data_IF_644370994083
#
_entry.id   IF_644370994083
#
_cell.length_a   1.000
_cell.length_b   1.000
_cell.length_c   1.000
_cell.angle_alpha   90.00
_cell.angle_beta   90.00
_cell.angle_gamma   90.00
#
_symmetry.space_group_name_H-M   'P 1'
#
loop_
_entity.id
_entity.type
_entity.pdbx_description
1 polymer ?
#
# COMPACT_ATOMS: atom_id res chain seq x y z
N UNK A 1 41.90 57.48 17.34
CA UNK A 1 40.94 56.52 18.33
C UNK A 1 39.71 55.85 17.93
N UNK A 2 40.10 54.28 18.37
CA UNK A 2 38.91 53.53 19.12
C UNK A 2 37.95 53.48 17.84
N UNK A 3 38.04 52.15 17.21
CA UNK A 3 37.19 50.79 16.57
C UNK A 3 35.74 50.85 17.73
N UNK A 4 34.86 50.88 17.64
CA UNK A 4 33.68 49.87 18.10
C UNK A 4 33.08 49.59 17.32
N UNK A 5 33.22 47.85 17.18
CA UNK A 5 32.62 46.98 16.53
C UNK A 5 31.35 46.77 18.09
N UNK A 6 30.45 46.33 17.46
CA UNK A 6 29.80 45.98 18.32
C UNK A 6 28.82 44.54 17.25
N UNK A 7 28.86 43.63 17.43
CA UNK A 7 28.34 42.70 16.21
C UNK A 7 27.15 41.93 16.65
N UNK A 8 26.49 42.07 15.41
CA UNK A 8 24.63 41.81 15.93
C UNK A 8 25.53 40.06 15.12
N UNK A 9 25.37 39.71 16.46
CA UNK A 9 25.93 38.01 16.64
C UNK A 9 24.91 37.40 17.50
N UNK A 10 24.49 36.51 16.01
CA UNK A 10 23.42 35.60 16.54
C UNK A 10 21.53 35.42 17.02
N UNK A 11 21.10 35.71 15.87
CA UNK A 11 19.67 34.91 16.23
C UNK A 11 20.05 34.12 15.02
N UNK A 12 20.75 32.38 15.25
CA UNK A 12 20.54 31.48 14.77
C UNK A 12 19.91 30.82 15.40
N UNK A 13 19.05 29.70 14.43
CA UNK A 13 18.50 28.48 14.82
C UNK A 13 16.98 28.81 15.74
N UNK A 14 15.63 28.83 15.54
CA UNK A 14 15.24 27.04 15.06
C UNK A 14 13.94 27.25 14.59
N UNK A 15 14.31 27.69 13.08
CA UNK A 15 13.42 27.08 12.12
C UNK A 15 13.44 25.60 11.98
N UNK A 16 13.17 24.87 13.14
CA UNK A 16 12.93 23.53 12.85
C UNK A 16 11.91 23.26 11.96
N UNK A 17 12.18 23.25 10.70
CA UNK A 17 11.19 22.48 9.63
C UNK A 17 10.39 21.53 10.65
N UNK A 18 9.22 21.58 11.17
CA UNK A 18 8.32 20.90 11.70
C UNK A 18 7.96 20.00 10.90
N UNK A 19 8.83 18.90 10.76
CA UNK A 19 7.91 17.74 9.89
C UNK A 19 6.80 16.94 10.55
N UNK A 20 6.04 17.77 9.50
CA UNK A 20 4.79 17.14 9.77
C UNK A 20 4.83 15.51 9.89
N UNK A 21 4.50 14.96 11.14
CA UNK A 21 4.82 13.70 11.88
C UNK A 21 3.33 13.01 11.22
N UNK A 22 3.99 11.94 10.21
CA UNK A 22 2.66 10.86 9.98
C UNK A 22 2.17 10.43 10.60
N UNK A 23 2.44 9.87 11.82
CA UNK A 23 2.30 9.37 13.12
C UNK A 23 2.61 9.93 14.46
N UNK A 24 2.15 9.50 15.24
CA UNK A 24 2.54 9.36 16.76
C UNK A 24 2.58 8.07 17.42
N UNK A 25 1.54 7.55 17.03
CA UNK A 25 1.28 5.96 17.91
C UNK A 25 1.14 5.22 16.84
N UNK A 26 1.58 3.70 16.92
CA UNK A 26 1.85 2.57 16.03
C UNK A 26 0.08 1.82 15.28
N UNK A 27 -1.06 2.78 16.30
CA UNK A 27 -2.35 2.11 16.11
C UNK A 27 -3.14 2.95 14.92
N UNK A 28 -2.15 3.99 14.37
CA UNK A 28 -2.88 4.85 13.52
C UNK A 28 -2.05 4.46 12.31
N UNK A 29 -0.69 3.64 12.34
CA UNK A 29 -0.30 2.70 10.99
C UNK A 29 -1.02 1.88 11.09
N UNK A 30 -1.45 1.02 12.13
CA UNK A 30 -1.94 -0.64 11.72
C UNK A 30 -3.41 -0.26 11.36
N UNK A 31 -4.25 0.63 11.96
CA UNK A 31 -5.67 0.61 11.21
C UNK A 31 -5.62 0.73 9.61
N UNK A 32 -4.85 1.48 9.24
CA UNK A 32 -4.42 1.60 7.76
C UNK A 32 -3.81 0.68 6.94
N UNK A 33 -2.82 -0.28 8.06
CA UNK A 33 -2.15 -1.31 7.52
C UNK A 33 -2.10 -2.56 8.28
N UNK A 34 -2.28 -3.78 8.38
CA UNK A 34 -2.25 -4.26 9.75
C UNK A 34 -0.51 -4.52 10.06
N UNK A 35 -0.47 -4.28 11.23
CA UNK A 35 0.94 -4.76 11.49
C UNK A 35 1.92 -3.61 11.32
N UNK A 36 1.41 -2.66 10.79
CA UNK A 36 2.07 -1.53 10.59
C UNK A 36 2.51 -0.55 11.95
N UNK A 37 3.63 0.07 11.81
CA UNK A 37 3.92 0.65 13.08
C UNK A 37 4.71 2.17 13.21
N UNK A 38 4.49 2.88 14.06
CA UNK A 38 5.29 4.23 13.89
C UNK A 38 6.20 4.22 14.49
N UNK A 39 7.14 5.22 13.73
CA UNK A 39 9.00 4.93 13.99
C UNK A 39 9.39 6.06 13.70
N UNK A 40 9.41 6.84 14.44
CA UNK A 40 10.30 8.39 14.22
C UNK A 40 9.22 9.46 13.25
N UNK A 41 8.11 8.92 13.65
CA UNK A 41 6.97 9.86 13.21
C UNK A 41 6.42 9.68 11.82
N UNK A 42 6.68 8.16 11.26
CA UNK A 42 6.39 7.53 10.32
C UNK A 42 6.34 6.02 9.90
N UNK A 43 4.87 6.18 9.61
CA UNK A 43 4.38 4.59 9.46
C UNK A 43 5.09 3.88 8.47
N UNK A 44 5.50 2.47 9.06
CA UNK A 44 6.91 1.56 8.93
C UNK A 44 5.84 0.10 8.48
N UNK A 45 5.72 -0.26 7.22
CA UNK A 45 5.35 -2.32 7.18
C UNK A 45 5.92 -2.38 8.03
N UNK A 46 5.55 -3.72 8.82
CA UNK A 46 6.00 -4.68 9.43
C UNK A 46 6.20 -6.17 8.40
N UNK A 47 7.46 -7.02 9.05
CA UNK A 47 7.43 -8.72 8.64
C UNK A 47 8.33 -8.43 7.36
N UNK A 48 7.25 -9.33 6.70
CA UNK A 48 7.82 -9.36 5.59
C UNK A 48 6.91 -8.57 4.33
N UNK A 49 7.13 -7.36 4.67
CA UNK A 49 6.58 -6.38 3.46
C UNK A 49 7.11 -4.85 3.20
N UNK A 50 7.10 -4.66 2.24
CA UNK A 50 8.03 -3.45 1.96
C UNK A 50 7.17 -2.09 1.29
N UNK A 51 7.35 -1.14 2.63
CA UNK A 51 6.75 0.29 2.08
C UNK A 51 6.14 0.44 0.63
N UNK A 52 5.89 1.06 -0.30
CA UNK A 52 5.20 1.57 -1.34
C UNK A 52 4.76 3.46 -1.52
N UNK A 53 5.08 4.03 -2.38
CA UNK A 53 4.33 4.98 -2.47
C UNK A 53 3.24 4.65 -3.17
N UNK A 54 1.79 5.46 -2.22
CA UNK A 54 0.36 4.89 -3.11
C UNK A 54 -0.16 6.14 -3.95
N UNK A 55 -0.83 6.66 -5.03
CA UNK A 55 -1.25 7.62 -4.81
C UNK A 55 -3.02 7.90 -4.66
N UNK A 56 -3.71 6.62 -4.05
CA UNK A 56 -5.38 6.76 -3.63
C UNK A 56 -5.06 6.55 -2.08
N UNK A 57 -3.90 5.79 -1.37
CA UNK A 57 -3.49 5.78 -0.36
C UNK A 57 -2.55 6.07 0.18
N UNK A 58 -1.19 7.20 -0.23
CA UNK A 58 0.07 8.33 -0.38
C UNK A 58 0.87 6.55 -0.20
N UNK A 59 0.64 5.81 0.74
CA UNK A 59 1.28 4.21 1.29
C UNK A 59 0.52 3.29 1.52
N UNK A 60 1.48 2.11 1.31
CA UNK A 60 0.55 0.81 1.14
C UNK A 60 1.68 -0.28 1.34
N UNK A 61 1.28 -1.03 1.89
CA UNK A 61 2.66 -2.39 2.52
C UNK A 61 2.31 -3.77 0.96
N UNK A 62 3.29 -3.61 0.74
CA UNK A 62 3.19 -4.55 -0.23
C UNK A 62 3.68 -5.85 0.32
N UNK A 63 3.56 -6.82 0.40
CA UNK A 63 3.56 -8.38 0.34
C UNK A 63 4.70 -9.13 -0.03
N UNK A 64 6.02 -9.43 0.54
CA UNK A 64 6.85 -10.07 -0.46
C UNK A 64 6.59 -11.50 -0.47
N UNK A 65 5.85 -12.09 0.26
CA UNK A 65 5.78 -13.16 0.78
C UNK A 65 4.44 -13.93 -0.47
N UNK A 66 4.35 -14.78 -0.67
CA UNK A 66 2.73 -15.79 -1.21
C UNK A 66 2.27 -16.05 0.27
N UNK A 67 0.93 -15.65 0.45
CA UNK A 67 -0.06 -16.18 1.14
C UNK A 67 -0.32 -18.05 0.76
N UNK A 68 0.16 -18.22 -0.23
CA UNK A 68 -0.45 -19.50 -0.99
C UNK A 68 0.58 -20.88 -0.01
N UNK A 69 1.68 -20.24 -0.25
CA UNK A 69 2.87 -20.92 -0.38
C UNK A 69 3.78 -20.78 1.30
N UNK A 70 3.69 -19.41 1.50
CA UNK A 70 4.36 -18.73 2.31
C UNK A 70 6.20 -18.53 2.31
N UNK A 71 6.38 -18.88 1.18
CA UNK A 71 7.67 -18.42 0.53
C UNK A 71 7.69 -16.89 -0.31
N UNK A 72 8.80 -16.29 -0.80
CA UNK A 72 9.05 -15.30 -1.51
C UNK A 72 8.17 -15.24 -2.99
N UNK A 73 7.32 -14.52 -3.13
CA UNK A 73 6.07 -13.97 -4.06
C UNK A 73 6.81 -13.60 -5.24
N UNK A 74 6.27 -13.33 -6.45
CA UNK A 74 7.11 -12.63 -7.74
C UNK A 74 7.14 -10.97 -7.08
N UNK A 75 8.13 -10.68 -7.56
CA UNK A 75 8.43 -9.11 -7.53
C UNK A 75 7.81 -8.14 -8.15
N UNK A 76 6.84 -8.57 -8.74
CA UNK A 76 5.48 -7.48 -9.13
C UNK A 76 4.24 -8.34 -8.54
N UNK A 77 4.10 -7.08 -7.60
CA UNK A 77 2.93 -7.30 -7.05
C UNK A 77 1.84 -6.56 -6.78
N UNK A 78 0.44 -6.23 -6.23
CA UNK A 78 -0.04 -5.45 -6.25
C UNK A 78 -0.57 -5.24 -4.07
N UNK A 79 -0.96 -4.23 -3.71
CA UNK A 79 -1.10 -4.39 -2.07
C UNK A 79 -2.10 -5.23 -1.94
N UNK A 80 -3.24 -5.76 -2.49
CA UNK A 80 -4.30 -6.05 -2.05
C UNK A 80 -4.76 -7.34 -3.13
N UNK A 81 -4.97 -8.48 -2.66
CA UNK A 81 -4.49 -9.26 -1.19
C UNK A 81 -3.49 -9.52 -0.78
N UNK A 82 -3.31 -8.99 0.30
CA UNK A 82 -2.01 -9.38 1.11
C UNK A 82 -1.39 -10.65 0.64
N UNK A 83 -0.37 -10.67 -0.38
CA UNK A 83 0.65 -12.18 -0.49
C UNK A 83 -0.14 -13.00 -1.64
N UNK A 84 -1.19 -12.07 -2.16
CA UNK A 84 -1.51 -12.77 -3.63
C UNK A 84 -1.93 -11.72 -5.01
N UNK A 85 -1.57 -10.30 -4.52
CA UNK A 85 -1.67 -9.22 -5.07
C UNK A 85 -0.88 -9.38 -6.50
N UNK A 86 -0.63 -10.32 -7.07
CA UNK A 86 0.73 -10.47 -8.19
C UNK A 86 -0.63 -11.15 -9.07
N UNK A 87 -1.78 -11.82 -8.66
CA UNK A 87 -2.69 -12.09 -9.54
C UNK A 87 -3.52 -10.65 -10.14
N UNK A 88 -3.80 -9.17 -8.89
CA UNK A 88 -4.60 -8.88 -8.98
C UNK A 88 -3.81 -7.70 -10.65
N UNK A 89 -2.44 -7.74 -10.71
CA UNK A 89 -1.87 -6.81 -11.26
C UNK A 89 -3.01 -6.44 -12.59
N UNK A 90 -3.04 -5.78 -13.78
CA UNK A 90 -3.56 -5.26 -14.64
C UNK A 90 -2.84 -5.87 -15.79
N UNK A 91 -3.58 -6.90 -16.71
CA UNK A 91 -2.79 -7.33 -17.99
C UNK A 91 -3.92 -7.32 -19.26
N UNK A 92 -3.25 -6.58 -19.84
CA UNK A 92 -3.70 -7.32 -21.29
C UNK A 92 -3.36 -8.52 -21.87
N UNK A 93 -4.37 -9.13 -22.02
CA UNK A 93 -4.27 -10.83 -22.48
C UNK A 93 -3.28 -11.44 -21.27
N UNK A 94 -2.30 -11.69 -21.47
CA UNK A 94 -1.17 -12.27 -21.01
C UNK A 94 -0.17 -11.75 -20.57
N UNK A 95 0.04 -10.40 -20.81
CA UNK A 95 0.90 -9.59 -20.91
C UNK A 95 -0.09 -8.79 -19.68
N UNK A 96 1.70 -8.44 -18.87
CA UNK A 96 1.70 -7.40 -17.41
C UNK A 96 1.50 -5.76 -18.24
N UNK A 97 0.68 -4.98 -17.55
CA UNK A 97 0.51 -3.90 -18.32
C UNK A 97 1.61 -2.56 -16.74
N UNK A 98 2.40 -2.57 -17.35
CA UNK A 98 3.95 -1.94 -16.91
C UNK A 98 3.31 -0.28 -16.77
N UNK A 99 4.09 0.14 -15.65
CA UNK A 99 3.71 2.00 -15.48
C UNK A 99 5.27 2.89 -14.95
N UNK A 100 5.35 3.98 -15.36
CA UNK A 100 6.46 4.13 -14.35
C UNK A 100 5.88 5.25 -13.21
N UNK A 101 6.88 5.16 -12.47
CA UNK A 101 5.99 5.33 -11.07
C UNK A 101 6.49 7.06 -11.13
N UNK A 102 7.13 7.95 -11.87
CA UNK A 102 7.79 9.24 -11.65
C UNK A 102 6.52 9.70 -12.66
N UNK A 103 5.86 8.95 -13.59
CA UNK A 103 4.77 9.70 -14.31
C UNK A 103 3.56 9.74 -14.00
N UNK A 104 2.67 10.84 -13.84
CA UNK A 104 1.54 10.98 -13.15
C UNK A 104 0.45 10.41 -14.14
N UNK A 105 -0.26 9.85 -13.63
CA UNK A 105 -1.39 8.85 -14.64
C UNK A 105 -0.57 7.94 -15.06
N UNK A 106 0.29 7.19 -15.23
CA UNK A 106 0.80 5.99 -16.19
C UNK A 106 0.13 4.74 -16.28
N UNK A 107 -0.98 4.72 -15.50
CA UNK A 107 -1.66 3.41 -15.24
C UNK A 107 -3.59 4.16 -15.92
N UNK A 108 -3.91 3.02 -16.63
CA UNK A 108 -5.31 3.84 -16.94
C UNK A 108 -6.45 3.90 -15.50
N UNK A 109 -7.57 4.81 -15.99
CA UNK A 109 -8.25 5.25 -15.21
C UNK A 109 -9.22 3.52 -14.40
N UNK A 110 -9.19 4.03 -12.95
CA UNK A 110 -9.52 2.86 -11.40
C UNK A 110 -8.32 2.17 -11.64
N UNK A 111 -6.72 2.59 -12.26
CA UNK A 111 -5.54 2.11 -11.56
C UNK A 111 -4.65 2.95 -10.98
N UNK A 112 -3.65 2.56 -10.72
CA UNK A 112 -2.78 3.08 -9.38
C UNK A 112 -1.20 2.48 -10.15
N UNK A 113 -0.29 3.33 -10.06
CA UNK A 113 1.44 2.47 -10.34
C UNK A 113 1.84 2.33 -8.94
N UNK A 114 2.20 0.88 -8.90
CA UNK A 114 2.48 0.65 -7.82
C UNK A 114 4.56 0.03 -8.19
N UNK A 115 5.19 0.95 -7.37
CA UNK A 115 6.36 0.57 -7.88
C UNK A 115 6.82 -1.13 -7.60
N UNK A 116 7.85 -1.57 -8.28
CA UNK A 116 8.19 -3.28 -8.44
C UNK A 116 9.39 -3.74 -7.53
N UNK A 117 9.44 -4.86 -7.06
CA UNK A 117 10.51 -5.33 -5.97
C UNK A 117 11.47 -5.44 -7.01
N UNK A 118 12.54 -4.39 -6.85
CA UNK A 118 13.49 -4.18 -8.02
C UNK A 118 13.87 -4.95 -9.56
N UNK A 119 12.50 -4.88 -9.66
CA UNK A 119 12.27 -4.86 -11.23
C UNK A 119 11.96 -3.92 -11.72
N UNK A 120 12.67 -3.19 -13.08
CA UNK A 120 12.59 -1.81 -13.88
C UNK A 120 12.60 -3.09 -15.29
N UNK A 121 11.72 -2.17 -16.11
CA UNK A 121 11.28 -2.63 -17.75
C UNK A 121 11.72 -1.44 -18.57
N UNK A 122 12.35 -1.66 -19.63
CA UNK A 122 11.87 -0.41 -20.97
C UNK A 122 10.50 0.50 -20.63
N UNK A 123 8.95 -0.15 -20.51
CA UNK A 123 7.92 0.47 -20.15
C UNK A 123 8.06 0.94 -18.60
N UNK A 124 8.89 0.65 -18.14
CA UNK A 124 9.15 1.16 -16.35
C UNK A 124 9.14 0.40 -15.37
N UNK A 125 9.17 1.21 -13.84
CA UNK A 125 9.16 0.50 -12.98
C UNK A 125 8.44 -0.14 -11.91
N UNK A 126 7.13 -0.23 -12.29
CA UNK A 126 6.01 -0.76 -11.55
C UNK A 126 5.28 -1.27 -12.17
N UNK A 127 3.94 -1.93 -11.70
CA UNK A 127 2.69 -2.36 -12.50
C UNK A 127 1.60 -1.66 -11.92
N UNK A 128 0.07 -1.61 -12.78
CA UNK A 128 -0.89 -0.93 -12.25
C UNK A 128 -1.94 -2.08 -11.91
N UNK A 129 -1.84 -1.34 -11.13
CA UNK A 129 -2.99 -1.86 -9.57
C UNK A 129 -3.95 -1.45 -9.36
N UNK A 130 -5.06 -1.79 -8.84
CA UNK A 130 -6.44 -1.71 -8.93
C UNK A 130 -6.48 -0.70 -7.84
N UNK A 131 -6.91 0.95 -7.91
CA UNK A 131 -6.98 1.50 -6.68
C UNK A 131 -8.17 1.37 -5.96
N UNK A 132 -8.16 2.03 -4.82
CA UNK A 132 -9.26 1.96 -3.48
C UNK A 132 -10.37 1.86 -4.19
N UNK A 133 -11.30 2.65 -5.33
CA UNK A 133 -12.51 2.43 -5.96
C UNK A 133 -12.67 1.50 -6.22
N UNK A 134 -12.04 0.58 -7.58
CA UNK A 134 -11.99 -0.77 -7.97
C UNK A 134 -12.00 -1.78 -6.89
N UNK A 135 -11.10 -1.60 -6.13
CA UNK A 135 -10.78 -2.61 -5.04
C UNK A 135 -11.98 -2.73 -4.00
N UNK A 136 -12.86 -1.70 -3.86
CA UNK A 136 -14.17 -1.66 -2.62
C UNK A 136 -15.23 -2.18 -3.72
N UNK A 137 -15.57 -1.96 -5.11
CA UNK A 137 -15.99 -2.30 -5.71
C UNK A 137 -16.08 -3.55 -6.74
N UNK A 138 -15.44 -4.37 -5.93
CA UNK A 138 -15.45 -5.64 -6.35
C UNK A 138 -16.10 -6.36 -5.78
N UNK A 139 -16.63 -7.70 -6.59
CA UNK A 139 -17.88 -8.47 -6.08
C UNK A 139 -16.44 -9.79 -5.25
N UNK A 140 -16.64 -9.95 -4.25
CA UNK A 140 -15.86 -11.24 -3.38
C UNK A 140 -16.67 -11.90 -3.08
N UNK A 141 -16.79 -13.34 -3.85
CA UNK A 141 -17.98 -14.47 -2.90
C UNK A 141 -16.89 -15.16 -2.40
N UNK A 142 -17.58 -15.81 -1.34
CA UNK A 142 -16.52 -16.98 -0.37
C UNK A 142 -15.98 -18.17 -1.47
N UNK A 143 -14.76 -18.34 -0.90
CA UNK A 143 -14.29 -19.75 -1.39
C UNK A 143 -14.90 -21.07 -1.03
N UNK A 144 -15.70 -22.05 -1.31
CA UNK A 144 -15.94 -22.74 -0.84
C UNK A 144 -14.89 -23.85 -0.75
N UNK A 145 -13.30 -23.64 -0.74
CA UNK A 145 -12.59 -24.46 -0.37
C UNK A 145 -10.97 -23.46 0.02
N UNK A 146 -11.75 -22.54 0.56
CA UNK A 146 -10.81 -21.36 1.30
C UNK A 146 -10.53 -21.98 2.41
N UNK A 147 -9.27 -21.18 3.09
CA UNK A 147 -8.80 -21.53 4.35
C UNK A 147 -7.65 -20.49 4.69
N UNK A 148 -8.30 -19.32 4.86
CA UNK A 148 -7.41 -18.20 5.07
C UNK A 148 -8.45 -17.32 5.43
N UNK A 149 -8.87 -17.22 6.41
CA UNK A 149 -9.53 -16.29 7.10
C UNK A 149 -9.70 -14.60 6.65
N UNK A 150 -10.46 -13.69 6.47
CA UNK A 150 -10.24 -13.06 5.43
C UNK A 150 -11.84 -11.84 5.97
N UNK A 151 -11.27 -10.63 5.54
CA UNK A 151 -12.53 -9.41 5.50
C UNK A 151 -12.40 -9.33 3.96
N UNK A 152 -14.10 -9.54 3.47
CA UNK A 152 -14.67 -8.18 2.37
C UNK A 152 -15.61 -7.14 2.50
N UNK A 153 -15.45 -6.43 1.46
CA UNK A 153 -16.25 -5.63 1.90
C UNK A 153 -17.63 -5.38 0.88
N UNK A 154 -18.63 -5.55 1.43
CA UNK A 154 -19.81 -6.32 0.71
C UNK A 154 -20.98 -4.85 -0.07
N UNK A 155 -20.52 -3.53 0.36
CA UNK A 155 -21.03 -2.13 -0.69
C UNK A 155 -21.61 -1.57 0.91
N UNK A 156 -21.58 -2.31 1.80
CA UNK A 156 -21.93 -1.63 3.08
C UNK A 156 -21.31 -1.70 4.36
N UNK A 157 -20.50 -3.09 4.84
CA UNK A 157 -19.69 -3.41 5.47
C UNK A 157 -18.62 -3.99 5.41
N UNK A 158 -17.68 -4.46 6.46
CA UNK A 158 -16.54 -5.48 5.94
C UNK A 158 -17.40 -7.22 6.92
N UNK A 159 -17.40 -7.44 5.68
CA UNK A 159 -17.66 -9.28 6.33
C UNK A 159 -16.87 -10.12 6.56
N UNK A 160 -16.45 -10.97 7.41
CA UNK A 160 -15.51 -12.01 7.55
C UNK A 160 -15.72 -13.48 6.46
N UNK A 161 -14.78 -13.65 5.48
CA UNK A 161 -14.87 -14.87 4.90
C UNK A 161 -14.15 -16.23 4.72
N UNK A 162 -13.73 -17.47 4.27
CA UNK A 162 -12.87 -18.25 3.94
C UNK A 162 -12.15 -18.31 2.66
N UNK A 163 -10.41 -17.69 2.21
CA UNK A 163 -10.51 -17.16 1.36
C UNK A 163 -9.22 -18.17 0.84
N UNK A 164 -9.59 -18.56 -0.45
CA UNK A 164 -8.07 -19.43 -1.02
C UNK A 164 -7.43 -18.40 -1.71
N UNK A 165 -6.20 -18.00 -1.95
CA UNK A 165 -5.24 -17.30 -1.86
C UNK A 165 -4.33 -18.06 -3.81
N UNK A 166 -4.89 -19.27 -4.07
CA UNK A 166 -4.52 -19.88 -5.20
C UNK A 166 -5.65 -19.71 -6.26
N UNK A 167 -6.82 -19.36 -5.61
CA UNK A 167 -8.03 -19.11 -6.86
C UNK A 167 -8.43 -17.73 -7.06
N UNK A 168 -7.94 -16.74 -5.45
CA UNK A 168 -8.58 -15.70 -5.40
C UNK A 168 -8.44 -14.77 -7.09
N UNK A 169 -9.63 -14.24 -7.46
CA UNK A 169 -9.87 -13.75 -8.42
C UNK A 169 -10.24 -11.94 -7.89
N UNK A 170 -10.33 -11.68 -6.76
CA UNK A 170 -10.77 -10.58 -6.58
C UNK A 170 -9.73 -10.12 -5.67
N UNK A 171 -9.98 -8.28 -6.37
CA UNK A 171 -8.75 -7.77 -5.13
C UNK A 171 -9.61 -6.93 -3.60
N UNK A 172 -11.24 -7.30 -3.52
CA UNK A 172 -11.33 -7.10 -2.57
C UNK A 172 -11.40 -8.04 -1.03
N UNK A 173 -9.99 -8.34 -0.78
CA UNK A 173 -9.66 -9.11 0.28
C UNK A 173 -8.40 -8.64 1.31
N UNK A 174 -9.13 -7.83 2.68
CA UNK A 174 -8.65 -7.56 3.86
C UNK A 174 -8.22 -8.67 4.64
N UNK A 175 -6.80 -8.20 5.33
CA UNK A 175 -6.41 -9.39 6.39
C UNK A 175 -7.04 -8.58 7.39
N UNK A 176 -7.61 -7.69 8.32
CA UNK A 176 -8.22 -7.55 9.12
C UNK A 176 -9.78 -6.60 9.21
N UNK A 177 -10.38 -6.75 10.18
CA UNK A 177 -11.78 -5.71 9.32
C UNK A 177 -11.29 -4.18 9.58
N UNK A 178 -10.53 -4.25 10.48
CA UNK A 178 -10.13 -2.63 10.64
C UNK A 178 -9.63 -2.26 9.20
N UNK A 179 -8.80 -3.18 8.65
CA UNK A 179 -8.38 -2.40 7.60
C UNK A 179 -9.44 -2.19 6.70
N UNK A 180 -10.14 -2.99 5.91
CA UNK A 180 -11.13 -3.16 5.49
C UNK A 180 -12.02 -2.10 5.54
N UNK A 181 -12.48 -1.21 7.16
CA UNK A 181 -13.01 -0.58 7.01
C UNK A 181 -12.21 0.66 6.45
N UNK A 182 -10.96 1.52 7.00
CA UNK A 182 -9.97 2.07 6.98
C UNK A 182 -9.93 2.36 5.26
N UNK A 183 -9.76 1.06 4.53
CA UNK A 183 -9.71 1.20 2.71
C UNK A 183 -10.85 1.45 2.32
N UNK A 184 -12.11 1.06 2.88
CA UNK A 184 -13.42 1.31 1.84
C UNK A 184 -14.54 1.76 2.89
N UNK A 185 -14.65 2.88 3.85
CA UNK A 185 -15.27 3.54 4.58
C UNK A 185 -14.93 4.39 5.34
N UNK A 186 -13.61 4.62 5.55
CA UNK A 186 -13.11 5.91 6.36
C UNK A 186 -12.87 6.94 5.03
N UNK A 187 -12.65 7.38 4.69
CA UNK A 187 -12.27 8.64 3.86
C UNK A 187 -12.65 9.92 4.39
#
# INVERSE_FOLDING_TARGET
MRRILVPLLLCALLAHSARSLECLESRECAERWPDAFCRQGRCVCSGNSIRRKSDSRGWVCLSIVDASTGMLGPPVSCPIPEGAGFRMILRNGTTTVFCDSRVVRSCPVGYECIRSIGIVTPEGDGVCCPNQRLTCEARTEPDEDGWIPRWRFDGSECTPFMWNPQKSRSMNVFRTKEQCYSYCISN
#
